data_IF_438988760430
#
_entry.id   IF_438988760430
#
_cell.length_a   1.000
_cell.length_b   1.000
_cell.length_c   1.000
_cell.angle_alpha   90.00
_cell.angle_beta   90.00
_cell.angle_gamma   90.00
#
_symmetry.space_group_name_H-M   'P 1'
#
loop_
_entity.id
_entity.type
_entity.pdbx_description
1 polymer ?
#
# COMPACT_ATOMS: atom_id res chain seq x y z
N UNK A 1 -24.28 -4.48 -29.61
CA UNK A 1 -23.21 -4.30 -28.10
C UNK A 1 -22.45 -2.77 -28.46
N UNK A 2 -22.49 -1.93 -28.06
CA UNK A 2 -22.03 -0.76 -27.69
C UNK A 2 -19.86 -1.23 -27.10
N UNK A 3 -19.31 -1.07 -28.37
CA UNK A 3 -17.58 -0.68 -27.71
C UNK A 3 -17.64 0.54 -27.45
N UNK A 4 -17.28 0.39 -26.02
CA UNK A 4 -16.70 1.54 -25.37
C UNK A 4 -16.07 2.17 -26.38
N UNK A 5 -16.03 3.70 -26.00
CA UNK A 5 -15.64 4.60 -26.53
C UNK A 5 -13.68 4.80 -26.04
N UNK A 6 -13.81 4.65 -25.04
CA UNK A 6 -12.58 4.38 -24.28
C UNK A 6 -11.65 3.19 -24.80
N UNK A 7 -10.69 3.40 -26.16
CA UNK A 7 -9.48 2.60 -26.46
C UNK A 7 -8.29 2.82 -25.58
N UNK A 8 -8.28 1.66 -24.80
CA UNK A 8 -6.35 1.46 -24.90
C UNK A 8 -5.33 1.79 -25.12
N UNK A 9 -4.64 2.68 -25.68
CA UNK A 9 -3.75 2.71 -26.70
C UNK A 9 -2.40 2.89 -26.25
N UNK A 10 -1.71 1.89 -26.61
CA UNK A 10 -0.44 2.18 -25.87
C UNK A 10 0.38 3.05 -26.52
N UNK A 11 0.68 3.65 -25.49
CA UNK A 11 1.52 5.26 -25.70
C UNK A 11 3.32 4.84 -26.06
N UNK A 12 3.23 4.93 -27.21
CA UNK A 12 5.20 4.28 -27.54
C UNK A 12 5.71 5.43 -27.15
N UNK A 13 5.13 6.81 -27.02
CA UNK A 13 6.25 7.86 -25.98
C UNK A 13 6.62 7.53 -24.78
N UNK A 14 6.48 5.94 -24.29
CA UNK A 14 6.49 5.76 -22.91
C UNK A 14 6.51 4.67 -22.71
N UNK A 15 7.01 4.20 -24.09
CA UNK A 15 7.40 2.34 -24.46
C UNK A 15 5.96 1.69 -23.84
N UNK A 16 4.77 1.55 -23.15
CA UNK A 16 3.63 1.59 -22.82
C UNK A 16 3.82 1.72 -21.21
N UNK A 17 5.14 2.29 -20.94
CA UNK A 17 5.46 2.16 -19.47
C UNK A 17 4.78 3.13 -18.85
N UNK A 18 4.22 4.30 -19.08
CA UNK A 18 4.53 5.40 -18.26
C UNK A 18 5.08 6.08 -17.61
N UNK A 19 6.43 5.68 -18.05
CA UNK A 19 8.01 6.54 -17.69
C UNK A 19 8.93 6.87 -19.03
N UNK A 20 9.46 8.30 -18.73
CA UNK A 20 10.25 8.59 -19.34
C UNK A 20 11.39 9.48 -18.65
N UNK A 21 12.60 9.62 -18.95
CA UNK A 21 13.59 10.83 -18.14
C UNK A 21 13.06 11.90 -18.36
N UNK A 22 13.33 12.51 -16.82
CA UNK A 22 13.16 13.39 -16.62
C UNK A 22 13.38 14.73 -17.06
N UNK A 23 14.68 15.00 -17.85
CA UNK A 23 15.57 15.89 -18.44
C UNK A 23 14.98 16.37 -20.14
N UNK A 24 14.70 15.10 -20.43
CA UNK A 24 14.40 14.73 -22.44
C UNK A 24 13.38 15.01 -22.24
N UNK A 25 12.20 13.95 -21.32
CA UNK A 25 11.14 13.80 -21.81
C UNK A 25 10.53 12.46 -22.77
N UNK A 26 11.92 11.66 -22.92
CA UNK A 26 12.19 10.25 -24.20
C UNK A 26 11.89 9.13 -23.31
N UNK A 27 10.83 8.32 -23.91
CA UNK A 27 10.85 6.69 -23.27
C UNK A 27 12.11 6.01 -22.72
N UNK A 28 12.09 5.84 -21.26
CA UNK A 28 13.43 5.36 -20.45
C UNK A 28 14.14 4.16 -21.11
N UNK A 29 15.27 3.97 -21.39
CA UNK A 29 15.97 2.43 -22.09
C UNK A 29 14.95 1.15 -21.36
N UNK A 30 15.11 0.53 -21.91
CA UNK A 30 14.71 -1.07 -21.48
C UNK A 30 15.25 -1.22 -20.12
N UNK A 31 16.80 -1.38 -19.93
CA UNK A 31 17.30 -1.77 -18.88
C UNK A 31 17.25 -0.59 -17.74
N UNK A 32 16.58 0.48 -18.02
CA UNK A 32 16.97 1.54 -16.56
C UNK A 32 15.56 1.65 -16.44
N UNK A 33 14.40 0.92 -17.64
CA UNK A 33 13.16 0.85 -16.93
C UNK A 33 12.45 -0.20 -16.31
N UNK A 34 13.38 -1.09 -16.24
CA UNK A 34 13.30 -2.68 -15.75
C UNK A 34 13.66 -2.47 -14.16
N UNK A 35 15.13 -1.97 -13.77
CA UNK A 35 15.22 -1.22 -12.98
C UNK A 35 14.71 -0.33 -12.41
N UNK A 36 14.11 0.51 -12.70
CA UNK A 36 13.33 1.72 -12.04
C UNK A 36 11.55 0.97 -11.67
N UNK A 37 11.48 0.05 -12.18
CA UNK A 37 9.91 -0.49 -12.15
C UNK A 37 10.01 -1.92 -10.91
N UNK A 38 11.07 -2.42 -10.87
CA UNK A 38 11.56 -3.35 -9.79
C UNK A 38 11.67 -2.23 -8.57
N UNK A 39 12.24 -1.30 -8.77
CA UNK A 39 12.61 -0.51 -7.13
C UNK A 39 11.22 -0.12 -6.82
N UNK A 40 10.08 0.72 -7.65
CA UNK A 40 8.94 0.87 -7.51
C UNK A 40 8.22 0.04 -6.94
N UNK A 41 8.23 -1.39 -7.42
CA UNK A 41 7.45 -2.46 -7.18
C UNK A 41 7.82 -2.97 -5.52
N UNK A 42 8.83 -2.86 -5.26
CA UNK A 42 9.87 -3.01 -3.83
C UNK A 42 9.01 -2.32 -3.14
N UNK A 43 9.37 -1.03 -3.16
CA UNK A 43 8.48 0.41 -2.09
C UNK A 43 6.83 0.03 -2.23
N UNK A 44 6.25 -0.33 -3.14
CA UNK A 44 5.38 -0.36 -2.53
C UNK A 44 4.20 -1.66 -1.98
N UNK A 45 5.26 -2.56 -2.47
CA UNK A 45 5.11 -3.81 -1.37
C UNK A 45 5.15 -3.73 0.28
N UNK A 46 6.52 -2.67 0.64
CA UNK A 46 7.04 -2.32 1.60
C UNK A 46 5.88 -1.94 1.97
N UNK A 47 5.20 -0.85 1.29
CA UNK A 47 4.24 0.58 2.02
C UNK A 47 2.89 -0.63 2.25
N UNK A 48 2.70 -1.75 1.17
CA UNK A 48 1.71 -2.06 1.81
C UNK A 48 1.64 -3.11 2.95
N UNK A 49 2.55 -3.78 2.83
CA UNK A 49 2.82 -4.72 4.43
C UNK A 49 3.08 -3.87 5.53
N UNK A 50 3.65 -2.52 5.40
CA UNK A 50 3.57 -1.66 6.69
C UNK A 50 2.01 -1.68 6.93
N UNK A 51 1.02 -1.48 6.08
CA UNK A 51 -0.33 -1.02 5.98
C UNK A 51 -1.06 -2.58 6.01
N UNK A 52 -0.73 -3.52 5.81
CA UNK A 52 -0.99 -4.90 6.78
C UNK A 52 -1.00 -5.05 7.93
N UNK A 53 0.17 -4.89 8.38
CA UNK A 53 0.89 -4.66 9.80
C UNK A 53 -0.54 -4.21 10.80
N UNK A 54 -1.09 -5.37 11.73
CA UNK A 54 -2.40 -4.43 12.92
C UNK A 54 -1.22 -3.59 13.52
N UNK A 55 -1.99 -2.19 13.29
CA UNK A 55 -1.54 -0.74 14.17
C UNK A 55 -0.87 -1.47 15.67
N UNK A 56 -0.14 -1.35 15.87
CA UNK A 56 0.70 -2.31 17.69
C UNK A 56 0.31 -1.32 18.64
N UNK A 57 -1.18 -1.51 19.17
CA UNK A 57 -1.56 -0.77 20.59
C UNK A 57 -0.92 -0.37 20.91
N UNK A 58 -0.79 0.74 21.24
CA UNK A 58 0.18 1.18 22.60
C UNK A 58 -0.83 2.27 23.43
N UNK A 59 0.23 1.96 24.47
CA UNK A 59 -0.66 2.86 25.72
C UNK A 59 -1.87 2.61 26.35
N UNK A 60 -3.12 3.87 26.74
CA UNK A 60 -4.02 3.10 27.50
C UNK A 60 -4.79 2.69 26.70
N UNK A 61 -4.78 2.88 25.10
CA UNK A 61 -5.96 1.58 23.70
C UNK A 61 -5.90 0.33 24.51
N UNK A 62 -4.22 -0.31 24.61
CA UNK A 62 -4.18 -1.80 25.11
C UNK A 62 -5.12 -1.86 26.27
N UNK A 63 -5.35 -1.23 27.05
CA UNK A 63 -6.06 -1.23 28.11
C UNK A 63 -7.38 -1.81 27.58
N UNK A 64 -8.06 -0.96 27.33
CA UNK A 64 -9.44 -0.59 27.14
C UNK A 64 -9.90 -1.42 25.97
N UNK A 65 -9.01 -2.43 25.08
CA UNK A 65 -8.97 -3.67 24.01
C UNK A 65 -8.77 -4.82 24.54
N UNK A 66 -8.41 -4.83 25.98
CA UNK A 66 -8.26 -6.44 26.77
C UNK A 66 -9.63 -6.69 27.25
N UNK A 67 -9.53 -8.01 27.50
CA UNK A 67 -10.64 -8.46 28.06
C UNK A 67 -10.80 -7.59 29.94
N UNK A 68 -12.09 -7.25 30.06
CA UNK A 68 -12.25 -7.32 31.61
C UNK A 68 -12.52 -8.19 32.30
N UNK A 69 -12.47 -9.26 32.36
CA UNK A 69 -12.80 -10.08 33.18
C UNK A 69 -11.66 -10.36 34.34
N UNK A 70 -11.50 -8.90 34.96
CA UNK A 70 -10.89 -9.18 36.21
C UNK A 70 -11.27 -8.58 37.38
N UNK A 71 -12.62 -8.60 37.53
CA UNK A 71 -13.50 -9.26 38.90
C UNK A 71 -13.44 -10.55 39.58
N UNK A 72 -14.16 -10.22 40.82
CA UNK A 72 -13.94 -11.86 41.11
C UNK A 72 -14.92 -12.58 40.91
N UNK A 73 -14.24 -14.09 40.77
CA UNK A 73 -15.08 -15.10 39.96
C UNK A 73 -14.58 -14.92 38.55
N UNK A 74 -14.17 -14.38 38.03
CA UNK A 74 -14.15 -13.56 36.77
C UNK A 74 -15.16 -12.84 36.26
N UNK A 75 -16.00 -11.75 36.77
CA UNK A 75 -16.75 -10.66 36.42
C UNK A 75 -15.92 -9.35 36.09
N UNK A 76 -17.08 -8.74 35.07
CA UNK A 76 -16.10 -7.58 35.14
C UNK A 76 -15.69 -6.93 35.65
N UNK A 77 -15.01 -5.86 35.67
CA UNK A 77 -14.40 -5.11 36.72
C UNK A 77 -14.70 -3.78 36.68
N UNK A 78 -16.15 -2.96 37.39
CA UNK A 78 -16.20 -1.94 37.87
C UNK A 78 -15.65 -1.14 38.85
N UNK A 79 -14.62 -0.06 38.53
CA UNK A 79 -14.10 0.24 39.86
C UNK A 79 -14.82 0.74 40.42
N UNK A 80 -15.80 0.63 40.86
CA UNK A 80 -16.70 1.64 42.12
C UNK A 80 -16.41 0.87 43.51
#
# INVERSE_FOLDING_TARGET
MIKGVFHEMTCVQCNASGWVAAETGEPLPLEVLVTQLSMRLQAAERQIEQLKRPARMTGPAVIYNQNNRRGAGGSNYTGD
#
